data_IF_381684363068
#
_entry.id   IF_381684363068
#
_cell.length_a   1.000
_cell.length_b   1.000
_cell.length_c   1.000
_cell.angle_alpha   90.00
_cell.angle_beta   90.00
_cell.angle_gamma   90.00
#
_symmetry.space_group_name_H-M   'P 1'
#
loop_
_entity.id
_entity.type
_entity.pdbx_description
1 polymer ?
#
# COMPACT_ATOMS: atom_id res chain seq x y z
N UNK A 1 -12.98 6.47 12.04
CA UNK A 1 -12.77 4.97 12.80
C UNK A 1 -11.71 5.83 14.01
N UNK A 2 -12.32 5.46 15.53
CA UNK A 2 -11.42 6.32 16.73
C UNK A 2 -9.95 5.15 16.21
N UNK A 3 -8.99 6.22 16.76
CA UNK A 3 -7.25 6.29 16.04
C UNK A 3 -7.12 4.76 17.20
N UNK A 4 -7.15 3.67 16.87
CA UNK A 4 -6.34 2.29 17.24
C UNK A 4 -4.86 2.37 17.35
N UNK A 5 -3.73 3.59 16.82
CA UNK A 5 -2.61 3.41 16.58
C UNK A 5 -1.93 4.53 16.64
N UNK A 6 -1.05 4.83 17.35
CA UNK A 6 -0.24 6.34 17.21
C UNK A 6 1.25 6.05 17.20
N UNK A 7 2.22 6.60 16.33
CA UNK A 7 3.34 6.37 16.37
C UNK A 7 4.00 7.33 17.19
N UNK A 8 5.42 6.03 16.96
CA UNK A 8 6.60 7.08 18.22
C UNK A 8 6.66 7.98 18.26
N UNK A 9 6.91 8.94 17.52
CA UNK A 9 7.31 10.40 17.41
C UNK A 9 5.24 11.54 17.79
N UNK A 10 4.34 10.49 17.59
CA UNK A 10 3.06 11.69 18.25
C UNK A 10 3.60 10.95 19.98
N UNK A 11 3.84 9.80 20.32
CA UNK A 11 3.82 9.32 21.59
C UNK A 11 4.60 9.71 22.56
N UNK A 12 5.66 10.23 22.11
CA UNK A 12 7.08 10.22 23.01
C UNK A 12 7.51 11.68 22.28
N UNK A 13 7.73 12.16 21.46
CA UNK A 13 7.92 13.23 20.63
C UNK A 13 6.91 14.73 20.29
N UNK A 14 6.03 14.56 20.69
CA UNK A 14 4.87 15.46 20.79
C UNK A 14 4.10 16.30 19.38
N UNK A 15 4.96 15.44 18.65
CA UNK A 15 4.55 15.67 16.64
C UNK A 15 3.52 16.35 16.69
N UNK A 16 3.10 16.79 15.78
CA UNK A 16 1.26 16.68 15.55
C UNK A 16 1.36 15.33 14.41
N UNK A 17 0.35 14.69 14.59
CA UNK A 17 0.03 13.87 14.11
C UNK A 17 -0.34 14.06 12.54
N UNK A 18 0.25 13.38 11.58
CA UNK A 18 0.17 13.32 10.26
C UNK A 18 -1.02 12.65 9.88
N UNK A 19 -1.92 11.67 10.36
CA UNK A 19 -2.71 10.46 10.33
C UNK A 19 -3.88 10.90 10.43
N UNK A 20 -4.18 12.09 11.42
CA UNK A 20 -5.13 12.26 11.74
C UNK A 20 -6.08 13.81 11.53
N UNK A 21 -7.52 13.64 11.60
CA UNK A 21 -8.50 14.98 11.55
C UNK A 21 -8.11 15.57 12.79
N UNK A 22 -8.48 17.05 12.79
CA UNK A 22 -8.45 18.04 13.82
C UNK A 22 -9.37 17.13 15.19
N UNK A 23 -10.48 16.57 14.99
CA UNK A 23 -11.02 16.00 16.03
C UNK A 23 -10.64 14.80 16.30
N UNK A 24 -9.41 14.46 16.19
CA UNK A 24 -8.53 13.36 16.71
C UNK A 24 -8.68 11.89 15.80
N UNK A 25 -9.76 11.77 15.01
CA UNK A 25 -9.67 10.59 13.72
C UNK A 25 -8.58 10.12 13.04
N UNK A 26 -8.69 8.98 12.69
CA UNK A 26 -7.54 8.29 12.12
C UNK A 26 -8.50 8.62 10.68
N UNK A 27 -7.27 9.22 9.70
CA UNK A 27 -7.53 9.84 8.01
C UNK A 27 -6.59 9.05 7.32
N UNK A 28 -6.51 7.81 6.91
CA UNK A 28 -5.25 7.18 5.92
C UNK A 28 -5.22 7.55 4.65
N UNK A 29 -6.82 8.56 4.09
CA UNK A 29 -6.45 9.36 2.99
C UNK A 29 -5.19 10.62 3.05
N UNK A 30 -5.44 11.28 4.05
CA UNK A 30 -4.54 12.78 4.24
C UNK A 30 -3.13 12.12 4.02
N UNK A 31 -3.16 10.77 5.12
CA UNK A 31 -1.70 10.44 5.11
C UNK A 31 -1.10 9.78 3.62
N UNK A 32 -2.11 8.75 3.14
CA UNK A 32 -1.56 8.10 1.86
C UNK A 32 -1.49 9.81 0.91
N UNK A 33 -1.96 10.79 0.59
CA UNK A 33 -1.75 12.27 -0.08
C UNK A 33 -0.28 12.74 0.43
N UNK A 34 0.00 12.48 1.44
CA UNK A 34 1.49 13.09 1.82
C UNK A 34 2.75 11.88 1.21
N UNK A 35 2.28 10.59 2.00
CA UNK A 35 3.23 9.50 1.50
C UNK A 35 3.53 9.68 0.27
N UNK A 36 1.92 9.60 -1.22
CA UNK A 36 1.85 9.50 -2.75
C UNK A 36 2.55 10.86 -3.26
N UNK A 37 2.73 12.05 -2.47
CA UNK A 37 3.57 13.27 -3.01
C UNK A 37 4.91 12.83 -3.85
N UNK A 38 5.51 12.50 -4.68
CA UNK A 38 6.27 12.55 -5.52
C UNK A 38 7.30 13.88 -5.53
N UNK A 39 8.05 14.23 -4.65
CA UNK A 39 8.45 15.48 -5.24
C UNK A 39 9.58 15.66 -6.27
N UNK A 40 9.54 16.23 -7.00
CA UNK A 40 10.79 16.47 -8.38
C UNK A 40 12.12 16.67 -7.68
N UNK A 41 12.76 15.86 -8.20
CA UNK A 41 13.98 16.46 -7.71
C UNK A 41 14.74 17.46 -6.67
N UNK A 42 14.11 18.31 -7.01
CA UNK A 42 14.02 19.94 -6.66
C UNK A 42 13.38 20.66 -5.51
N UNK A 43 12.36 19.57 -5.37
CA UNK A 43 11.04 19.68 -4.47
C UNK A 43 11.74 20.35 -2.98
N UNK A 44 11.03 21.21 -2.56
CA UNK A 44 11.07 21.94 -1.21
C UNK A 44 11.56 20.94 0.23
N UNK A 45 12.41 21.59 0.87
CA UNK A 45 12.73 21.20 1.86
C UNK A 45 11.52 20.76 3.14
N UNK A 46 10.46 21.78 2.78
CA UNK A 46 9.61 20.89 3.80
C UNK A 46 8.35 19.83 2.78
N UNK A 47 8.42 20.19 1.76
CA UNK A 47 7.58 18.95 1.23
C UNK A 47 8.62 17.75 1.26
N UNK A 48 9.88 17.56 0.88
CA UNK A 48 10.54 16.52 1.93
C UNK A 48 10.77 16.18 3.30
N UNK A 49 10.56 17.08 4.26
CA UNK A 49 10.06 16.98 5.64
C UNK A 49 8.76 16.23 5.57
N UNK A 50 7.89 16.62 4.95
CA UNK A 50 6.46 15.85 5.34
C UNK A 50 6.06 14.42 4.62
N UNK A 51 7.01 14.36 3.60
CA UNK A 51 6.68 12.84 2.96
C UNK A 51 7.70 11.92 3.89
N UNK A 52 8.75 12.49 4.62
CA UNK A 52 9.83 11.63 5.92
C UNK A 52 8.84 11.03 6.48
N UNK A 53 8.00 12.29 7.11
CA UNK A 53 7.46 12.19 8.40
C UNK A 53 6.09 11.07 8.44
N UNK A 54 5.68 10.98 6.92
CA UNK A 54 4.52 10.41 6.41
C UNK A 54 5.25 8.72 6.04
N UNK A 55 6.42 8.53 5.49
CA UNK A 55 7.34 7.30 5.49
C UNK A 55 7.15 6.72 6.42
N UNK A 56 7.73 7.46 7.76
CA UNK A 56 8.04 6.81 8.94
C UNK A 56 7.08 6.58 10.04
N UNK A 57 5.61 7.24 9.65
CA UNK A 57 4.29 6.83 10.55
C UNK A 57 3.91 5.98 9.79
N UNK A 58 3.76 5.79 8.23
CA UNK A 58 3.33 4.29 7.60
C UNK A 58 4.40 2.97 7.93
N UNK A 59 5.41 2.68 7.68
CA UNK A 59 6.93 2.17 8.17
C UNK A 59 6.94 1.28 9.51
N UNK A 60 6.33 2.24 10.74
CA UNK A 60 5.85 2.00 11.94
C UNK A 60 4.97 1.00 11.77
N UNK A 61 3.36 1.87 11.31
CA UNK A 61 1.87 1.35 11.13
C UNK A 61 2.54 -0.05 10.52
N UNK A 62 2.98 -0.20 9.40
CA UNK A 62 2.73 -1.82 8.72
C UNK A 62 3.60 -2.67 10.23
N UNK A 63 4.15 -2.42 10.59
CA UNK A 63 5.43 -3.00 11.64
C UNK A 63 4.43 -3.70 12.90
N UNK A 64 3.89 -2.70 13.44
CA UNK A 64 3.26 -2.83 14.95
C UNK A 64 1.47 -2.84 14.71
N UNK A 65 0.58 -2.47 13.79
CA UNK A 65 -0.47 -2.20 13.74
C UNK A 65 -1.41 -2.88 12.41
N UNK A 66 -1.37 -3.78 11.89
CA UNK A 66 -1.62 -4.79 11.05
C UNK A 66 -3.40 -4.46 10.61
N UNK A 67 -4.34 -3.92 11.53
CA UNK A 67 -5.59 -3.83 11.28
C UNK A 67 -5.58 -2.32 10.57
N UNK A 68 -4.82 -1.32 11.47
CA UNK A 68 -4.93 -0.03 10.51
C UNK A 68 -3.85 -0.02 9.27
N UNK A 69 -2.61 -0.78 9.24
CA UNK A 69 -2.32 -0.78 8.26
C UNK A 69 -2.90 -1.44 7.10
N UNK A 70 -3.66 -2.42 6.94
CA UNK A 70 -4.89 -3.06 6.24
C UNK A 70 -5.72 -1.68 5.45
N UNK A 71 -6.47 -0.70 6.63
CA UNK A 71 -7.21 0.21 6.12
C UNK A 71 -6.44 1.24 5.18
N UNK A 72 -5.25 1.59 5.59
CA UNK A 72 -4.33 2.50 5.01
C UNK A 72 -3.75 1.85 3.62
N UNK A 73 -3.66 1.15 3.51
CA UNK A 73 -3.09 0.45 2.21
C UNK A 73 -4.14 0.21 1.38
N UNK A 74 -5.83 0.05 1.49
CA UNK A 74 -6.71 0.34 0.78
C UNK A 74 -6.90 1.44 -0.03
N UNK A 75 -6.85 2.94 1.45
CA UNK A 75 -7.33 3.70 1.39
C UNK A 75 -6.24 4.75 0.13
N UNK A 76 -5.07 4.10 0.71
CA UNK A 76 -3.70 4.74 0.00
C UNK A 76 -3.87 4.52 -1.62
N UNK A 77 -4.39 3.24 -1.99
CA UNK A 77 -4.34 2.36 -3.55
C UNK A 77 -5.61 3.23 -3.91
N UNK A 78 -6.54 3.34 -3.43
CA UNK A 78 -7.92 4.80 -3.66
C UNK A 78 -6.98 6.05 -4.07
N UNK A 79 -6.34 6.32 -3.87
CA UNK A 79 -5.42 7.66 -3.98
C UNK A 79 -4.56 7.38 -5.08
N UNK A 80 -4.34 6.50 -5.16
CA UNK A 80 -2.89 6.28 -6.74
C UNK A 80 -3.34 6.88 -7.87
N UNK A 81 -2.44 7.44 -8.48
CA UNK A 81 -2.89 7.88 -9.91
C UNK A 81 -1.77 7.28 -11.12
N UNK A 82 -0.76 6.76 -10.39
CA UNK A 82 0.46 6.26 -11.86
C UNK A 82 0.80 4.87 -10.90
N UNK A 83 1.23 4.39 -12.05
CA UNK A 83 2.37 2.79 -11.90
C UNK A 83 3.21 2.95 -10.29
N UNK A 84 4.39 4.05 -10.37
CA UNK A 84 4.72 4.56 -9.83
C UNK A 84 4.56 4.55 -8.49
N UNK A 85 2.97 4.96 -8.12
CA UNK A 85 2.42 5.16 -6.48
C UNK A 85 1.97 3.55 -5.87
N UNK A 86 1.55 2.94 -7.34
CA UNK A 86 1.48 1.41 -6.34
C UNK A 86 2.24 0.60 -6.59
N UNK A 87 3.61 1.13 -7.59
CA UNK A 87 4.87 0.34 -6.95
C UNK A 87 5.64 0.79 -5.44
N UNK A 88 5.38 1.99 -5.28
CA UNK A 88 5.81 2.23 -4.02
C UNK A 88 5.12 1.85 -3.18
N UNK A 89 3.87 1.69 -2.85
CA UNK A 89 2.88 0.81 -1.86
C UNK A 89 3.08 -0.88 -2.17
N UNK A 90 3.24 -1.14 -2.84
CA UNK A 90 3.28 -2.67 -3.12
C UNK A 90 4.62 -3.61 -2.58
N UNK A 91 5.96 -2.53 -2.80
CA UNK A 91 7.32 -3.17 -2.95
C UNK A 91 7.91 -2.40 -1.79
N UNK A 92 7.16 -1.54 -0.73
CA UNK A 92 7.56 -1.00 0.04
C UNK A 92 6.38 -1.48 1.40
N UNK A 93 6.13 -0.68 1.82
CA UNK A 93 4.38 -1.07 2.77
C UNK A 93 3.78 -2.37 3.11
N UNK A 94 3.04 -2.53 1.68
CA UNK A 94 2.89 -3.66 1.60
C UNK A 94 3.63 -5.10 1.79
N UNK A 95 4.83 -4.82 1.33
CA UNK A 95 5.72 -5.84 1.61
C UNK A 95 6.04 -6.36 2.70
N UNK A 96 6.46 -5.32 3.63
CA UNK A 96 6.80 -4.84 5.00
C UNK A 96 5.27 -5.50 5.80
N UNK A 97 4.44 -4.64 5.48
CA UNK A 97 3.37 -5.66 5.95
C UNK A 97 2.86 -7.34 5.84
N UNK A 98 2.96 -7.69 4.76
CA UNK A 98 2.86 -9.36 4.62
C UNK A 98 3.71 -9.63 5.03
N UNK A 99 5.32 -9.36 5.26
CA UNK A 99 6.44 -10.15 5.52
C UNK A 99 6.21 -10.55 7.68
N UNK A 100 5.87 -9.21 7.68
CA UNK A 100 5.51 -8.87 9.26
C UNK A 100 4.30 -9.58 10.18
N UNK A 101 2.82 -9.61 9.34
CA UNK A 101 2.03 -9.66 9.52
C UNK A 101 0.98 -11.03 8.43
N UNK A 102 1.57 -11.63 7.61
CA UNK A 102 1.16 -12.08 6.08
C UNK A 102 -0.34 -13.18 7.08
N UNK A 103 -0.40 -13.85 7.64
CA UNK A 103 -0.97 -15.03 8.16
C UNK A 103 -2.25 -13.97 8.60
N UNK A 104 -2.30 -12.96 9.25
CA UNK A 104 -2.99 -12.26 10.32
C UNK A 104 -4.22 -11.50 8.84
N UNK A 105 -3.10 -10.75 7.95
CA UNK A 105 -3.98 -9.84 7.18
C UNK A 105 -4.42 -10.32 5.61
N UNK A 106 -3.71 -11.37 5.40
CA UNK A 106 -3.70 -12.26 3.93
C UNK A 106 -5.64 -12.16 3.19
N UNK A 107 -6.01 -12.64 4.45
CA UNK A 107 -8.09 -12.90 3.87
C UNK A 107 -8.52 -12.08 3.78
N UNK A 108 -8.17 -10.69 4.30
CA UNK A 108 -8.82 -9.73 4.30
C UNK A 108 -8.46 -8.84 3.02
N UNK A 109 -7.15 -9.22 2.40
CA UNK A 109 -6.70 -8.72 1.06
C UNK A 109 -6.72 -9.66 0.22
N UNK A 110 -7.20 -10.94 0.43
CA UNK A 110 -7.96 -11.62 -0.59
C UNK A 110 -9.30 -10.99 -1.04
N UNK A 111 -10.06 -11.05 -0.23
CA UNK A 111 -11.76 -10.71 -0.15
C UNK A 111 -11.54 -9.42 -0.81
N UNK A 112 -10.67 -8.17 -0.49
CA UNK A 112 -10.44 -7.16 -1.67
C UNK A 112 -10.31 -7.70 -3.16
N UNK A 113 -9.51 -8.39 -3.24
CA UNK A 113 -8.98 -8.60 -4.84
C UNK A 113 -10.34 -9.19 -5.42
N UNK A 114 -10.89 -9.83 -4.77
CA UNK A 114 -12.28 -10.72 -5.21
C UNK A 114 -12.94 -9.27 -5.81
N UNK A 115 -12.75 -8.79 -5.00
CA UNK A 115 -13.66 -7.23 -5.61
C UNK A 115 -13.37 -5.87 -6.80
N UNK A 116 -12.18 -6.18 -6.47
CA UNK A 116 -11.22 -4.83 -6.81
C UNK A 116 -10.22 -5.13 -7.96
N UNK A 117 -10.21 -5.09 -9.31
CA UNK A 117 -9.02 -5.63 -9.90
C UNK A 117 -7.98 -4.15 -9.18
N UNK A 118 -7.98 -3.42 -8.81
CA UNK A 118 -7.07 -2.17 -8.55
C UNK A 118 -6.34 -2.98 -7.59
N UNK A 119 -7.19 -3.88 -6.35
CA UNK A 119 -6.65 -4.78 -5.31
C UNK A 119 -5.31 -5.71 -6.30
N UNK A 120 -6.17 -6.01 -7.10
CA UNK A 120 -4.94 -7.87 -7.72
C UNK A 120 -4.30 -6.76 -8.57
N UNK A 121 -3.84 -5.63 -8.91
CA UNK A 121 -2.73 -5.09 -9.65
C UNK A 121 -1.65 -4.38 -8.57
N UNK A 122 -2.23 -3.86 -7.34
CA UNK A 122 -1.55 -4.31 -6.27
C UNK A 122 -0.93 -4.65 -5.56
N UNK A 123 -1.68 -5.62 -5.23
CA UNK A 123 -0.78 -7.42 -4.72
C UNK A 123 -0.01 -7.64 -5.74
N UNK A 124 0.11 -7.64 -6.67
CA UNK A 124 0.90 -8.58 -8.05
C UNK A 124 2.26 -7.51 -8.16
N UNK A 125 2.37 -6.05 -7.29
CA UNK A 125 3.77 -5.21 -7.27
C UNK A 125 4.65 -6.20 -6.09
N UNK A 126 4.45 -6.84 -5.02
CA UNK A 126 5.05 -7.64 -4.19
C UNK A 126 6.07 -7.73 -4.52
N UNK A 127 7.50 -7.80 -3.91
CA UNK A 127 8.70 -8.27 -4.25
C UNK A 127 9.53 -9.19 -3.60
N UNK A 128 8.48 -9.25 -2.13
CA UNK A 128 8.53 -10.35 -1.17
C UNK A 128 8.46 -12.08 -1.13
N UNK A 129 9.02 -12.35 -2.29
CA UNK A 129 8.88 -14.10 -2.13
C UNK A 129 9.45 -14.57 -1.96
N UNK A 130 10.94 -14.02 -1.44
CA UNK A 130 11.97 -15.02 -0.25
C UNK A 130 11.78 -14.21 1.28
N UNK A 131 11.15 -13.31 1.47
CA UNK A 131 10.92 -12.77 2.78
C UNK A 131 9.16 -13.11 3.06
N UNK A 132 8.67 -13.29 2.32
CA UNK A 132 6.98 -13.76 3.09
C UNK A 132 7.25 -15.13 3.05
N UNK A 133 6.15 -15.91 4.20
CA UNK A 133 6.08 -17.18 4.31
C UNK A 133 5.10 -17.73 3.08
N UNK A 134 5.98 -18.83 3.11
CA UNK A 134 5.46 -19.36 1.78
C UNK A 134 3.98 -19.97 1.52
N UNK A 135 3.67 -19.80 2.56
CA UNK A 135 1.92 -20.05 2.66
C UNK A 135 1.22 -19.07 2.26
N UNK A 136 1.35 -17.88 3.04
CA UNK A 136 1.10 -16.37 2.59
C UNK A 136 1.14 -16.05 0.92
N UNK A 137 2.43 -16.50 0.51
CA UNK A 137 2.92 -16.40 -1.17
C UNK A 137 2.02 -16.68 -1.93
N UNK A 138 1.67 -18.38 -1.57
CA UNK A 138 0.71 -18.92 -2.58
C UNK A 138 -0.44 -18.53 -2.71
N UNK A 139 -1.03 -18.19 -1.63
CA UNK A 139 -2.36 -17.28 -1.73
C UNK A 139 -2.41 -16.21 -1.99
N UNK A 140 -1.01 -15.28 -1.93
CA UNK A 140 -1.17 -13.78 -3.05
C UNK A 140 -1.16 -14.26 -4.11
N UNK A 141 -0.73 -15.13 -4.99
CA UNK A 141 0.00 -15.82 -6.22
C UNK A 141 -1.55 -15.85 -6.67
N UNK A 142 -2.18 -16.95 -5.72
CA UNK A 142 -3.63 -17.39 -6.48
C UNK A 142 -4.79 -15.81 -6.23
N UNK A 143 -4.75 -15.06 -5.51
CA UNK A 143 -5.57 -13.72 -5.50
C UNK A 143 -5.02 -13.20 -6.50
N UNK A 144 -3.85 -12.77 -7.16
CA UNK A 144 -3.27 -12.44 -8.56
C UNK A 144 -3.48 -12.85 -9.83
N UNK A 145 -4.05 -14.11 -9.74
CA UNK A 145 -4.14 -14.82 -10.95
C UNK A 145 -5.37 -14.29 -11.88
N UNK A 146 -6.58 -13.44 -11.52
CA UNK A 146 -7.26 -13.55 -12.79
C UNK A 146 -6.68 -12.35 -13.39
N UNK A 147 -6.11 -11.01 -12.82
CA UNK A 147 -5.49 -9.86 -13.33
C UNK A 147 -6.54 -8.99 -13.06
N UNK A 148 -5.85 -7.40 -13.21
CA UNK A 148 -4.75 -7.26 -13.91
C UNK A 148 -3.54 -7.58 -13.64
N UNK A 149 -2.25 -7.51 -13.88
CA UNK A 149 -1.53 -7.16 -13.08
C UNK A 149 0.01 -6.10 -13.41
N UNK A 150 0.81 -6.14 -12.72
CA UNK A 150 1.87 -4.85 -13.10
C UNK A 150 2.65 -5.10 -13.68
N UNK A 151 3.36 -6.37 -13.84
CA UNK A 151 4.66 -6.78 -14.85
C UNK A 151 4.51 -8.47 -14.32
N UNK A 152 5.34 -9.39 -15.52
CA UNK A 152 5.22 -10.25 -14.85
C UNK A 152 6.90 -11.23 -14.92
N UNK A 153 7.88 -10.26 -13.82
CA UNK A 153 8.87 -10.92 -13.04
C UNK A 153 8.37 -12.20 -12.57
N UNK A 154 9.77 -12.36 -12.53
CA UNK A 154 9.87 -13.71 -11.41
C UNK A 154 9.86 -13.81 -10.77
N UNK A 155 9.95 -12.70 -9.73
CA UNK A 155 9.93 -12.80 -8.16
C UNK A 155 8.72 -12.00 -7.87
N UNK A 156 7.67 -11.82 -9.07
CA UNK A 156 6.10 -11.08 -7.99
C UNK A 156 5.15 -12.20 -8.28
N UNK A 157 4.24 -11.85 -7.88
CA UNK A 157 3.19 -13.12 -7.89
C UNK A 157 2.69 -13.46 -9.11
N UNK A 158 3.09 -12.38 -10.45
CA UNK A 158 2.34 -12.40 -11.54
C UNK A 158 3.78 -13.07 -12.37
N UNK A 159 4.61 -13.66 -11.78
CA UNK A 159 5.09 -14.09 -12.68
C UNK A 159 4.84 -14.97 -13.63
N UNK A 160 5.59 -15.09 -15.11
CA UNK A 160 5.14 -15.14 -16.30
C UNK A 160 3.76 -14.58 -16.85
N UNK A 161 3.09 -14.44 -16.21
CA UNK A 161 1.57 -13.83 -16.64
C UNK A 161 1.19 -12.29 -17.49
N UNK A 162 2.32 -12.26 -18.57
CA UNK A 162 2.67 -10.91 -19.63
C UNK A 162 1.41 -10.77 -20.46
N UNK A 163 0.57 -11.57 -20.18
CA UNK A 163 -0.82 -11.33 -21.01
C UNK A 163 -1.95 -10.02 -20.09
N UNK A 164 -1.42 -10.00 -19.12
CA UNK A 164 -2.27 -9.79 -17.98
C UNK A 164 -1.67 -7.90 -17.48
N UNK A 165 -0.63 -7.90 -18.32
CA UNK A 165 0.37 -6.69 -18.35
C UNK A 165 -0.61 -5.42 -18.69
N UNK A 166 -1.16 -4.75 -17.77
CA UNK A 166 -1.53 -3.33 -18.41
C UNK A 166 -0.70 -2.28 -18.97
N UNK A 167 -1.45 -1.47 -20.39
CA UNK A 167 -0.71 -0.37 -20.81
C UNK A 167 -1.17 0.79 -20.20
N UNK A 168 -0.96 1.86 -20.73
CA UNK A 168 -1.14 2.83 -19.48
C UNK A 168 -2.39 3.53 -19.81
N UNK A 169 -3.04 3.18 -20.61
CA UNK A 169 -4.40 3.45 -21.14
C UNK A 169 -5.13 3.05 -19.93
N UNK A 170 -5.23 1.45 -20.09
CA UNK A 170 -5.37 0.14 -18.93
C UNK A 170 -5.26 0.42 -17.68
N UNK A 171 -4.31 1.02 -17.17
CA UNK A 171 -3.70 1.41 -16.11
C UNK A 171 -4.47 2.46 -15.42
N UNK A 172 -4.73 3.75 -16.63
CA UNK A 172 -5.20 4.77 -15.77
C UNK A 172 -6.80 4.98 -15.89
N UNK A 173 -7.12 3.94 -16.62
CA UNK A 173 -8.50 3.83 -16.20
C UNK A 173 -8.85 2.50 -15.10
N UNK A 174 -8.02 1.87 -14.89
CA UNK A 174 -7.89 1.07 -13.92
C UNK A 174 -7.83 2.22 -12.52
N UNK A 175 -6.84 2.89 -12.54
CA UNK A 175 -6.79 3.71 -10.92
C UNK A 175 -7.71 4.71 -11.34
N UNK A 176 -8.70 4.79 -12.15
CA UNK A 176 -9.85 6.27 -11.50
C UNK A 176 -11.16 5.37 -10.81
N UNK A 177 -11.21 3.96 -10.96
CA UNK A 177 -12.06 3.15 -10.32
C UNK A 177 -11.79 3.30 -8.90
N UNK A 178 -13.24 3.67 -8.40
CA UNK A 178 -13.13 3.91 -6.82
C UNK A 178 -13.50 2.26 -6.11
N UNK A 179 -12.75 2.57 -5.14
CA UNK A 179 -13.09 1.50 -4.05
C UNK A 179 -13.99 1.74 -3.18
N UNK A 180 -15.27 1.95 -3.32
CA UNK A 180 -16.42 2.23 -2.60
C UNK A 180 -16.82 1.44 -2.21
#
# INVERSE_FOLDING_TARGET
>A
MNRTWSCFDCRFDGAEPVCVTADGTFDPQRLARMLLKIPPADGTREEKSDRMRAYDCVDEMMQTAPEAAVTFILAALDECRTGAHVALLGAGALETLLKMHGPQVIGVLENAARKHAKVRYLLSATWGQSSISPAVWERLVAAVKPGPVMDADCRTPAAGMTDKVLDAAGLAKLLSEPMH
#
